data_IF_607597432012
#
_entry.id   IF_607597432012
#
_cell.length_a   1.000
_cell.length_b   1.000
_cell.length_c   1.000
_cell.angle_alpha   90.00
_cell.angle_beta   90.00
_cell.angle_gamma   90.00
#
_symmetry.space_group_name_H-M   'P 1'
#
loop_
_entity.id
_entity.type
_entity.pdbx_description
1 polymer ?
#
# COMPACT_ATOMS: atom_id res chain seq x y z
N UNK A 1 -0.45 -6.89 4.70
CA UNK A 1 0.32 -6.64 3.44
C UNK A 1 0.61 -4.92 3.45
N UNK A 2 2.27 -4.59 3.38
CA UNK A 2 2.52 -3.04 3.42
C UNK A 2 3.88 -2.66 1.97
N UNK A 3 3.69 -4.06 1.34
CA UNK A 3 4.51 -4.04 0.15
C UNK A 3 3.57 -3.60 -0.68
N UNK A 4 3.22 -4.64 -1.94
CA UNK A 4 2.70 -3.94 -3.24
C UNK A 4 1.44 -5.01 -3.34
N UNK A 5 0.37 -4.43 -3.87
CA UNK A 5 -1.06 -5.20 -3.93
C UNK A 5 -0.83 -6.25 -4.82
N UNK A 6 -0.07 -6.46 -5.75
CA UNK A 6 0.28 -7.29 -6.33
C UNK A 6 0.87 -8.51 -6.11
N UNK A 7 1.56 -9.02 -5.12
CA UNK A 7 2.19 -9.72 -4.25
C UNK A 7 0.67 -10.88 -3.54
N UNK A 8 -0.49 -9.95 -3.55
CA UNK A 8 -1.17 -11.21 -2.74
C UNK A 8 -2.36 -11.33 -3.73
N UNK A 9 -3.01 -12.77 -4.39
CA UNK A 9 -3.97 -13.24 -5.26
C UNK A 9 -5.09 -12.96 -3.96
N UNK A 10 -5.76 -12.01 -4.23
CA UNK A 10 -6.92 -10.93 -3.51
C UNK A 10 -7.94 -11.90 -3.17
N UNK A 11 -8.32 -12.97 -4.52
CA UNK A 11 -9.42 -14.08 -4.57
C UNK A 11 -9.28 -14.83 -3.42
N UNK A 12 -8.04 -15.31 -3.37
CA UNK A 12 -7.70 -16.20 -2.56
C UNK A 12 -7.53 -15.52 -1.20
N UNK A 13 -7.29 -14.61 -0.97
CA UNK A 13 -7.60 -13.85 0.46
C UNK A 13 -8.53 -13.78 1.27
N UNK A 14 -10.01 -13.68 0.00
CA UNK A 14 -11.17 -12.92 0.31
C UNK A 14 -11.61 -14.76 0.84
N UNK A 15 -11.15 -15.67 0.26
CA UNK A 15 -11.61 -17.06 0.61
C UNK A 15 -11.08 -17.78 1.98
N UNK A 16 -9.88 -16.91 2.09
CA UNK A 16 -8.99 -17.98 3.71
C UNK A 16 -9.59 -16.68 4.58
N UNK A 17 -10.43 -15.71 4.21
CA UNK A 17 -10.91 -14.78 5.37
C UNK A 17 -12.14 -15.01 5.57
N UNK A 18 -12.87 -15.77 4.60
CA UNK A 18 -14.50 -16.32 4.42
C UNK A 18 -14.73 -17.35 5.19
N UNK A 19 -13.87 -18.35 4.94
CA UNK A 19 -13.63 -19.63 5.30
C UNK A 19 -12.84 -19.43 6.64
N UNK A 20 -12.44 -19.35 7.09
CA UNK A 20 -11.10 -18.67 8.65
C UNK A 20 -10.10 -19.42 8.58
N UNK A 21 -9.74 -19.80 7.37
CA UNK A 21 -8.48 -20.73 7.20
C UNK A 21 -7.22 -19.68 7.45
N UNK A 22 -7.58 -18.38 7.75
CA UNK A 22 -6.50 -17.40 8.65
C UNK A 22 -7.77 -16.49 9.46
N UNK A 23 -7.28 -16.17 10.72
CA UNK A 23 -7.81 -15.45 11.61
C UNK A 23 -8.56 -14.11 11.14
N UNK A 24 -7.41 -13.28 10.26
CA UNK A 24 -7.47 -11.81 9.98
C UNK A 24 -6.21 -11.48 9.15
N UNK A 25 -6.47 -10.47 8.25
CA UNK A 25 -5.29 -9.63 7.75
C UNK A 25 -5.30 -7.82 7.88
N UNK A 26 -4.22 -7.85 7.88
CA UNK A 26 -4.13 -6.01 7.94
C UNK A 26 -3.13 -5.81 6.54
N UNK A 27 -3.69 -5.05 5.84
CA UNK A 27 -3.47 -4.08 4.46
C UNK A 27 -3.22 -2.78 4.26
N UNK A 28 -2.30 -2.76 3.80
CA UNK A 28 -2.22 -1.07 3.40
C UNK A 28 -2.29 -1.36 1.60
N UNK A 29 -1.91 -2.21 1.02
CA UNK A 29 -2.38 -1.67 -0.26
C UNK A 29 -3.31 -3.16 -1.05
N UNK A 30 -4.09 -2.79 -2.12
CA UNK A 30 -4.76 -3.47 -3.32
C UNK A 30 -4.31 -3.74 -4.09
N UNK A 31 -4.62 -4.52 -5.48
CA UNK A 31 -4.00 -4.99 -6.73
C UNK A 31 -4.73 -3.50 -7.57
N UNK A 32 -5.88 -3.08 -7.25
CA UNK A 32 -6.54 -1.86 -7.69
C UNK A 32 -6.27 -0.17 -7.00
N UNK A 33 -5.87 0.74 -7.45
CA UNK A 33 -5.71 1.67 -6.50
C UNK A 33 -5.93 2.71 -7.03
N UNK A 34 -6.86 3.94 -7.25
CA UNK A 34 -7.59 3.77 -5.85
C UNK A 34 -8.57 2.79 -5.85
N UNK A 35 -8.80 2.28 -4.76
CA UNK A 35 -9.57 0.84 -4.26
C UNK A 35 -10.97 0.83 -4.76
N UNK A 36 -11.45 -0.24 -5.72
CA UNK A 36 -12.85 0.24 -5.62
C UNK A 36 -13.92 -0.35 -4.80
N UNK A 37 -14.52 0.54 -4.54
CA UNK A 37 -15.67 0.55 -3.51
C UNK A 37 -16.11 -0.52 -3.20
N UNK A 38 -16.81 -0.96 -4.50
CA UNK A 38 -17.48 -2.22 -4.59
C UNK A 38 -16.70 -3.70 -4.14
N UNK A 39 -16.04 -3.88 -3.76
CA UNK A 39 -14.70 -4.94 -4.04
C UNK A 39 -15.35 -5.60 -2.71
N UNK A 40 -15.52 -6.99 -2.47
CA UNK A 40 -15.96 -7.31 -1.18
C UNK A 40 -15.07 -7.64 -0.39
N UNK A 41 -14.02 -7.60 -0.45
CA UNK A 41 -13.24 -7.68 0.67
C UNK A 41 -13.34 -6.83 1.44
N UNK A 42 -14.36 -5.60 1.44
CA UNK A 42 -14.28 -4.71 2.60
C UNK A 42 -15.92 -5.16 3.11
N UNK A 43 -16.45 -6.09 2.20
CA UNK A 43 -17.58 -6.48 3.42
C UNK A 43 -17.28 -7.60 4.61
N UNK A 44 -15.97 -7.81 4.73
CA UNK A 44 -15.55 -8.72 5.86
C UNK A 44 -15.00 -8.11 6.48
N UNK A 45 -15.82 -8.82 8.26
CA UNK A 45 -15.22 -8.14 10.01
C UNK A 45 -13.57 -8.39 10.06
N UNK A 46 -12.79 -9.32 9.42
CA UNK A 46 -11.68 -9.75 9.73
C UNK A 46 -10.43 -9.35 8.97
N UNK A 47 -10.49 -8.25 8.33
CA UNK A 47 -9.49 -7.27 7.80
C UNK A 47 -9.43 -6.02 7.81
N UNK A 48 -8.43 -5.63 8.68
CA UNK A 48 -8.07 -3.83 8.57
C UNK A 48 -7.56 -3.53 6.92
N UNK A 49 -7.90 -2.52 6.63
CA UNK A 49 -7.33 -2.11 5.57
C UNK A 49 -6.97 -0.37 5.08
N UNK A 50 -5.80 -0.03 5.10
CA UNK A 50 -5.34 1.16 5.37
C UNK A 50 -5.42 1.72 3.76
N UNK A 51 -5.62 3.07 3.27
CA UNK A 51 -5.85 3.53 1.74
C UNK A 51 -3.95 3.73 1.19
N UNK A 52 -3.24 2.79 1.31
CA UNK A 52 -1.63 3.11 0.95
C UNK A 52 -1.25 4.56 1.95
N UNK A 53 -0.82 4.27 2.91
CA UNK A 53 -1.04 5.32 3.98
C UNK A 53 0.21 4.55 5.29
N UNK A 54 0.85 3.55 4.68
CA UNK A 54 1.99 2.79 5.63
C UNK A 54 3.49 4.07 5.54
N UNK A 55 3.35 4.49 4.27
CA UNK A 55 4.89 5.58 4.72
C UNK A 55 4.28 6.73 4.75
N UNK A 56 3.18 7.13 4.86
CA UNK A 56 2.68 8.47 4.78
C UNK A 56 2.65 9.11 6.08
N UNK A 57 3.72 9.15 7.25
CA UNK A 57 3.98 9.73 8.33
C UNK A 57 4.55 11.27 7.31
N UNK A 58 4.48 12.42 8.67
CA UNK A 58 4.51 13.76 8.13
C UNK A 58 6.44 13.69 8.04
N UNK A 59 7.33 13.13 8.79
CA UNK A 59 8.61 13.09 8.48
C UNK A 59 9.04 12.49 7.57
N UNK A 60 7.94 10.76 7.15
CA UNK A 60 8.44 10.19 5.85
C UNK A 60 8.51 10.83 4.81
N UNK A 61 7.21 12.33 4.59
CA UNK A 61 7.04 12.48 3.63
C UNK A 61 7.61 13.69 3.02
N UNK A 62 8.34 14.26 4.19
CA UNK A 62 9.22 15.28 4.41
C UNK A 62 10.51 14.71 3.92
N UNK A 63 11.02 13.58 4.07
CA UNK A 63 12.15 13.13 4.05
C UNK A 63 12.05 12.79 2.22
N UNK A 64 11.25 12.25 2.16
CA UNK A 64 10.67 11.68 0.43
C UNK A 64 10.78 12.99 -0.46
N UNK A 65 10.12 14.30 0.03
CA UNK A 65 9.65 15.52 -0.97
C UNK A 65 11.58 15.92 -0.65
N UNK A 66 12.27 16.06 0.24
CA UNK A 66 13.71 16.62 0.26
C UNK A 66 14.60 15.59 -0.71
N UNK A 67 14.64 14.21 -0.37
CA UNK A 67 15.22 13.41 -1.44
C UNK A 67 14.94 13.88 -3.11
N UNK A 68 13.69 14.05 -3.31
CA UNK A 68 13.35 14.35 -4.46
C UNK A 68 14.19 15.43 -5.42
N UNK A 69 13.75 17.13 -4.32
CA UNK A 69 14.40 17.89 -4.66
C UNK A 69 16.08 17.63 -4.89
N UNK A 70 16.76 16.84 -3.95
CA UNK A 70 17.70 16.62 -4.20
C UNK A 70 18.33 15.72 -5.24
N UNK A 71 17.55 14.72 -5.36
CA UNK A 71 17.72 14.19 -7.50
C UNK A 71 17.69 15.30 -8.13
N UNK A 72 16.54 16.26 -7.95
CA UNK A 72 16.45 16.65 -9.32
C UNK A 72 17.78 18.01 -9.56
N UNK A 73 18.14 18.73 -8.30
CA UNK A 73 19.13 19.39 -8.43
C UNK A 73 20.76 18.67 -8.82
N UNK A 74 20.68 17.51 -8.50
CA UNK A 74 21.72 16.56 -9.15
C UNK A 74 21.82 16.75 -10.67
N UNK A 75 20.55 15.81 -11.34
CA UNK A 75 20.55 16.06 -12.44
C UNK A 75 20.88 17.52 -13.12
N UNK A 76 20.56 18.44 -12.38
CA UNK A 76 20.55 19.65 -13.05
C UNK A 76 21.94 20.20 -13.13
N UNK A 77 22.50 19.72 -11.95
CA UNK A 77 23.96 20.29 -11.80
C UNK A 77 25.01 19.18 -12.26
N UNK A 78 24.94 18.59 -13.15
CA UNK A 78 25.92 17.41 -13.65
C UNK A 78 26.34 16.12 -12.68
N UNK A 79 25.58 16.06 -11.45
CA UNK A 79 26.16 15.46 -10.87
C UNK A 79 25.12 14.11 -10.97
N UNK A 80 25.50 12.91 -10.26
CA UNK A 80 24.96 11.47 -10.33
C UNK A 80 23.68 11.63 -9.60
N UNK A 81 22.54 11.84 -9.63
CA UNK A 81 21.08 11.16 -8.94
C UNK A 81 21.39 9.84 -7.96
#
# INVERSE_FOLDING_TARGET
NTARGKLVDEKALYHALSTHAISGAGVDVLKKEPFDANDPIFSLSNIVIAPHIGAATIEATDRASLHSAIGIDEVLSGKKP
#
